data_IF_593397529139
#
_entry.id   IF_593397529139
#
_cell.length_a   1.000
_cell.length_b   1.000
_cell.length_c   1.000
_cell.angle_alpha   90.00
_cell.angle_beta   90.00
_cell.angle_gamma   90.00
#
_symmetry.space_group_name_H-M   'P 1'
#
loop_
_entity.id
_entity.type
_entity.pdbx_description
1 polymer ?
#
# COMPACT_ATOMS: atom_id res chain seq x y z
N UNK A 1 -7.11 -11.74 -41.93
CA UNK A 1 -6.95 -12.02 -40.33
C UNK A 1 -5.69 -12.66 -39.78
N UNK A 2 -5.25 -11.77 -39.48
CA UNK A 2 -3.95 -11.91 -38.60
C UNK A 2 -3.54 -13.32 -37.43
N UNK A 3 -3.03 -13.93 -37.76
CA UNK A 3 -2.58 -14.85 -37.30
C UNK A 3 -2.84 -15.03 -35.62
N UNK A 4 -2.90 -15.86 -34.47
CA UNK A 4 -3.40 -15.50 -33.36
C UNK A 4 -1.56 -15.84 -32.96
N UNK A 5 -1.15 -16.37 -33.57
CA UNK A 5 0.84 -15.61 -33.35
C UNK A 5 1.22 -14.70 -33.68
N UNK A 6 0.59 -13.82 -34.23
CA UNK A 6 1.35 -12.29 -34.91
C UNK A 6 0.20 -11.36 -34.07
N UNK A 7 -1.01 -11.74 -33.75
CA UNK A 7 -1.52 -11.02 -32.83
C UNK A 7 -0.51 -10.79 -31.11
N UNK A 8 -0.28 -12.39 -30.49
CA UNK A 8 0.29 -12.38 -29.43
C UNK A 8 1.41 -11.62 -29.18
N UNK A 9 2.21 -11.41 -30.48
CA UNK A 9 3.90 -10.91 -30.70
C UNK A 9 3.35 -9.49 -30.42
N UNK A 10 2.34 -9.33 -31.04
CA UNK A 10 2.32 -7.56 -30.96
C UNK A 10 1.69 -6.95 -29.35
N UNK A 11 0.55 -7.99 -28.50
CA UNK A 11 0.57 -7.95 -27.15
C UNK A 11 2.28 -8.23 -26.17
N UNK A 12 2.83 -8.67 -26.23
CA UNK A 12 3.91 -9.00 -25.57
C UNK A 12 4.61 -7.63 -25.73
N UNK A 13 4.62 -6.70 -26.59
CA UNK A 13 4.98 -5.60 -26.29
C UNK A 13 4.41 -4.59 -25.31
N UNK A 14 3.45 -4.87 -24.14
CA UNK A 14 2.56 -4.28 -23.63
C UNK A 14 2.36 -5.25 -21.97
N UNK A 15 2.66 -6.44 -21.97
CA UNK A 15 2.41 -7.60 -21.14
C UNK A 15 2.97 -8.85 -21.35
N UNK A 16 2.98 -9.40 -20.55
CA UNK A 16 3.61 -11.20 -20.50
C UNK A 16 2.44 -11.89 -20.66
N UNK A 17 2.84 -13.15 -21.28
CA UNK A 17 2.24 -14.45 -21.27
C UNK A 17 2.80 -15.49 -20.13
N UNK A 18 2.22 -15.03 -18.64
CA UNK A 18 2.66 -15.65 -17.63
C UNK A 18 2.31 -17.21 -17.91
N UNK A 19 1.12 -17.64 -18.52
CA UNK A 19 1.08 -19.21 -19.05
C UNK A 19 2.00 -19.66 -19.82
N UNK A 20 2.78 -19.03 -20.61
CA UNK A 20 4.00 -19.26 -21.60
C UNK A 20 5.27 -19.63 -20.44
N UNK A 21 5.17 -18.50 -19.73
CA UNK A 21 6.08 -18.22 -18.89
C UNK A 21 6.36 -19.94 -17.68
N UNK A 22 5.05 -19.75 -17.22
CA UNK A 22 4.86 -21.26 -16.54
C UNK A 22 5.17 -22.44 -17.61
N UNK A 23 4.57 -22.34 -18.63
CA UNK A 23 5.19 -23.80 -19.29
C UNK A 23 6.61 -23.97 -19.14
N UNK A 24 7.54 -22.50 -19.22
CA UNK A 24 8.82 -22.79 -19.73
C UNK A 24 9.35 -22.89 -18.00
N UNK A 25 8.66 -23.09 -17.50
CA UNK A 25 9.07 -23.12 -15.70
C UNK A 25 9.62 -22.22 -15.29
N UNK A 26 9.22 -21.59 -15.85
CA UNK A 26 9.76 -19.87 -15.09
C UNK A 26 9.12 -19.50 -14.06
N UNK A 27 7.85 -20.35 -13.56
CA UNK A 27 6.80 -19.64 -11.90
C UNK A 27 7.16 -20.31 -11.47
N UNK A 28 7.56 -19.97 -10.26
CA UNK A 28 7.42 -21.12 -8.76
C UNK A 28 6.10 -21.83 -8.83
N UNK A 29 5.93 -22.84 -8.17
CA UNK A 29 4.90 -24.01 -7.93
C UNK A 29 4.88 -23.07 -6.42
N UNK A 30 3.52 -22.67 -5.89
CA UNK A 30 2.86 -22.35 -5.58
C UNK A 30 2.41 -23.05 -4.38
N UNK A 31 2.44 -22.83 -2.94
CA UNK A 31 2.41 -23.64 -1.96
C UNK A 31 0.93 -22.63 -1.13
N UNK A 32 0.44 -23.55 -0.46
CA UNK A 32 -0.73 -23.43 0.75
C UNK A 32 -1.98 -22.87 0.21
N UNK A 33 -2.30 -22.65 -1.63
CA UNK A 33 -3.25 -22.15 -2.17
C UNK A 33 -4.14 -22.30 -3.36
N UNK A 34 -4.41 -23.40 -2.62
CA UNK A 34 -5.30 -24.60 -3.77
C UNK A 34 -6.04 -24.28 -3.94
N UNK A 35 -6.87 -23.39 -2.68
CA UNK A 35 -8.35 -23.44 -2.54
C UNK A 35 -9.11 -21.87 -3.10
N UNK A 36 -7.43 -21.00 -3.16
CA UNK A 36 -7.77 -20.02 -3.75
C UNK A 36 -7.66 -19.98 -5.30
N UNK A 37 -6.67 -20.99 -5.82
CA UNK A 37 -6.73 -21.05 -6.92
C UNK A 37 -7.81 -22.18 -7.60
N UNK A 38 -8.62 -22.99 -6.94
CA UNK A 38 -9.79 -23.80 -7.28
C UNK A 38 -10.80 -22.53 -7.31
N UNK A 39 -10.78 -21.69 -6.46
CA UNK A 39 -11.82 -20.88 -6.52
C UNK A 39 -11.77 -19.77 -7.77
N UNK A 40 -10.60 -19.18 -8.00
CA UNK A 40 -10.38 -18.91 -9.46
C UNK A 40 -11.16 -19.46 -10.33
N UNK A 41 -10.20 -20.31 -11.07
CA UNK A 41 -10.75 -21.43 -11.49
C UNK A 41 -12.37 -21.69 -11.71
N UNK A 42 -12.51 -22.10 -11.00
CA UNK A 42 -14.43 -21.88 -10.79
C UNK A 42 -14.95 -20.97 -11.22
N UNK A 43 -14.77 -19.47 -10.57
CA UNK A 43 -15.23 -18.67 -11.68
C UNK A 43 -15.41 -17.81 -12.62
N UNK A 44 -14.12 -18.34 -13.04
CA UNK A 44 -13.77 -18.08 -14.49
C UNK A 44 -14.47 -18.96 -15.66
N UNK A 45 -14.67 -20.40 -14.85
CA UNK A 45 -15.85 -21.25 -15.48
C UNK A 45 -17.27 -21.30 -15.28
N UNK A 46 -17.78 -19.67 -14.66
CA UNK A 46 -19.40 -18.78 -14.68
C UNK A 46 -19.45 -18.72 -16.30
N UNK A 47 -20.80 -18.45 -15.92
CA UNK A 47 -21.58 -17.58 -17.48
C UNK A 47 -21.84 -16.00 -16.73
N UNK A 48 -22.00 -16.19 -15.77
CA UNK A 48 -22.41 -14.54 -15.18
C UNK A 48 -21.49 -14.03 -13.73
N UNK A 49 -20.76 -13.52 -13.47
CA UNK A 49 -19.94 -13.14 -12.33
C UNK A 49 -18.68 -14.02 -12.76
N UNK A 50 -17.97 -13.94 -13.44
CA UNK A 50 -17.00 -14.51 -13.99
C UNK A 50 -15.59 -13.76 -13.93
N UNK A 51 -15.31 -12.72 -13.32
CA UNK A 51 -14.10 -12.05 -13.33
C UNK A 51 -13.60 -12.56 -11.88
N UNK A 52 -12.93 -12.52 -11.51
CA UNK A 52 -12.71 -13.07 -10.15
C UNK A 52 -11.60 -11.85 -9.71
N UNK A 53 -11.22 -10.84 -8.94
CA UNK A 53 -11.44 -10.26 -7.86
C UNK A 53 -10.34 -10.95 -6.85
N UNK A 54 -9.20 -10.50 -6.56
CA UNK A 54 -8.20 -11.39 -5.21
C UNK A 54 -8.30 -10.12 -4.18
N UNK A 55 -8.96 -10.38 -3.23
CA UNK A 55 -9.34 -9.02 -2.16
C UNK A 55 -8.83 -9.49 -0.88
N UNK A 56 -7.34 -9.23 -0.29
CA UNK A 56 -6.76 -9.57 0.29
C UNK A 56 -5.43 -8.62 0.59
N UNK A 57 -4.95 -7.99 1.60
CA UNK A 57 -3.93 -7.26 2.13
C UNK A 57 -2.43 -7.52 1.81
N UNK A 58 -1.63 -6.36 1.37
CA UNK A 58 -0.50 -6.35 0.30
C UNK A 58 0.17 -7.00 1.52
N UNK A 59 1.24 -8.06 0.43
CA UNK A 59 2.24 -8.95 1.19
C UNK A 59 1.26 -10.71 1.25
N UNK A 60 0.02 -10.75 1.49
CA UNK A 60 -0.04 -12.04 1.24
C UNK A 60 0.04 -13.20 0.13
N UNK A 61 0.88 -12.35 -0.58
CA UNK A 61 1.17 -13.32 -1.68
C UNK A 61 0.25 -13.52 -2.71
N UNK A 62 -0.87 -12.70 -3.22
CA UNK A 62 -1.45 -12.36 -4.26
C UNK A 62 -0.92 -12.87 -5.84
N UNK A 63 -0.24 -12.36 -6.01
CA UNK A 63 0.70 -12.57 -7.33
C UNK A 63 1.26 -14.24 -7.64
N UNK A 64 1.34 -14.87 -6.31
CA UNK A 64 2.13 -15.87 -6.41
C UNK A 64 0.64 -17.49 -6.64
N UNK A 65 -0.39 -16.78 -6.94
CA UNK A 65 -2.08 -17.21 -6.85
C UNK A 65 -1.92 -17.14 -8.54
N UNK A 66 -2.07 -15.69 -8.88
CA UNK A 66 -2.06 -15.56 -9.97
C UNK A 66 -1.10 -16.74 -11.03
N UNK A 67 0.05 -16.35 -11.12
CA UNK A 67 1.14 -17.52 -11.16
C UNK A 67 0.32 -19.12 -11.18
N UNK A 68 0.27 -19.60 -10.22
CA UNK A 68 -0.51 -21.09 -9.62
C UNK A 68 -1.58 -20.77 -10.77
N UNK A 69 -2.94 -20.61 -11.26
CA UNK A 69 -3.45 -20.26 -12.02
C UNK A 69 -2.77 -20.25 -13.46
N UNK A 70 -2.04 -19.45 -13.88
CA UNK A 70 -1.40 -20.03 -15.13
C UNK A 70 -0.53 -21.39 -15.38
N UNK A 71 -0.42 -22.01 -13.65
CA UNK A 71 0.28 -23.08 -13.92
C UNK A 71 -0.85 -24.51 -14.45
N UNK A 72 -1.74 -23.86 -13.56
CA UNK A 72 -2.72 -25.03 -13.91
C UNK A 72 -3.53 -25.02 -15.10
N UNK A 73 -3.29 -23.68 -16.02
CA UNK A 73 -4.18 -23.65 -17.47
C UNK A 73 -2.39 -24.12 -18.34
N UNK A 74 -1.68 -24.02 -17.84
CA UNK A 74 -0.07 -24.47 -18.46
C UNK A 74 -0.11 -25.82 -18.60
N UNK A 75 -0.95 -26.61 -17.57
CA UNK A 75 -0.51 -28.07 -17.14
C UNK A 75 -1.66 -28.73 -18.03
N UNK A 76 -2.64 -28.13 -18.44
CA UNK A 76 -4.19 -28.57 -18.71
C UNK A 76 -5.08 -29.46 -17.69
N UNK A 77 -4.66 -28.74 -16.25
CA UNK A 77 -5.20 -29.44 -15.14
C UNK A 77 -6.35 -28.62 -14.41
N UNK A 78 -7.25 -27.96 -15.60
CA UNK A 78 -8.19 -26.98 -15.76
C UNK A 78 -9.36 -27.71 -15.76
N UNK A 79 -10.48 -27.09 -15.66
CA UNK A 79 -11.71 -27.72 -16.24
C UNK A 79 -11.90 -27.50 -17.48
N UNK A 80 -12.85 -28.62 -18.64
CA UNK A 80 -13.30 -28.29 -20.17
C UNK A 80 -12.79 -26.77 -20.58
N UNK A 81 -13.84 -26.09 -20.14
CA UNK A 81 -14.35 -24.91 -20.47
C UNK A 81 -12.95 -23.91 -20.59
N UNK A 82 -12.21 -24.15 -19.68
CA UNK A 82 -10.82 -23.31 -19.41
C UNK A 82 -9.66 -23.71 -20.38
N UNK A 83 -9.82 -25.49 -20.36
CA UNK A 83 -8.34 -25.49 -21.30
C UNK A 83 -7.91 -24.86 -22.74
N UNK A 84 -7.02 -24.86 -22.62
CA UNK A 84 -6.16 -24.37 -23.83
C UNK A 84 -6.46 -22.38 -23.63
N UNK A 85 -7.18 -22.00 -22.88
CA UNK A 85 -6.42 -20.43 -22.44
C UNK A 85 -5.49 -20.12 -22.09
N UNK A 86 -5.04 -18.84 -22.00
CA UNK A 86 -4.14 -18.15 -21.47
C UNK A 86 -4.24 -17.00 -20.40
N UNK A 87 -3.55 -16.73 -19.88
CA UNK A 87 -3.53 -16.03 -19.00
C UNK A 87 -2.29 -14.41 -19.52
N UNK A 88 -2.66 -13.36 -19.86
CA UNK A 88 -1.80 -12.46 -20.34
C UNK A 88 -1.93 -11.21 -19.37
N UNK A 89 -0.51 -10.92 -18.39
CA UNK A 89 -0.66 -9.85 -17.84
C UNK A 89 -0.39 -8.31 -18.49
N UNK A 90 -1.02 -7.43 -18.13
CA UNK A 90 -1.15 -6.67 -18.49
C UNK A 90 0.23 -5.70 -17.80
N UNK A 91 1.24 -5.06 -18.37
CA UNK A 91 2.04 -3.91 -17.99
C UNK A 91 1.98 -2.72 -18.33
N UNK A 92 1.35 -1.99 -17.16
CA UNK A 92 0.82 -0.53 -17.10
C UNK A 92 1.69 0.18 -16.80
N UNK A 93 3.16 0.12 -16.57
CA UNK A 93 4.52 0.65 -17.17
C UNK A 93 4.88 1.25 -18.19
N UNK A 94 4.78 -0.77 -19.04
CA UNK A 94 5.09 -0.77 -20.39
C UNK A 94 3.89 0.25 -21.71
N UNK A 95 2.92 0.24 -20.90
CA UNK A 95 1.92 0.69 -21.91
C UNK A 95 2.21 2.21 -21.59
N UNK A 96 2.16 2.68 -20.71
CA UNK A 96 2.53 4.07 -20.23
C UNK A 96 3.70 4.61 -20.97
N UNK A 97 5.09 3.72 -21.04
CA UNK A 97 6.24 3.56 -21.43
C UNK A 97 6.10 4.30 -23.34
N UNK A 98 4.79 3.63 -23.64
CA UNK A 98 4.55 3.65 -25.23
C UNK A 98 4.04 5.05 -25.08
N UNK A 99 3.51 5.11 -24.52
CA UNK A 99 2.40 7.26 -24.72
C UNK A 99 3.72 7.84 -24.16
N UNK A 100 3.55 8.74 -25.63
CA UNK A 100 4.80 10.32 -25.18
C UNK A 100 3.97 11.29 -24.42
N UNK A 101 3.39 10.63 -23.30
CA UNK A 101 2.51 11.49 -21.96
C UNK A 101 1.35 12.27 -22.72
N UNK A 102 0.74 11.60 -23.98
CA UNK A 102 -0.79 11.94 -24.50
C UNK A 102 -1.34 11.35 -23.69
N UNK A 103 -2.22 11.29 -22.98
CA UNK A 103 -3.57 10.67 -22.65
C UNK A 103 -4.26 10.00 -23.28
N UNK A 104 -4.43 10.86 -24.51
CA UNK A 104 -5.62 10.14 -25.54
C UNK A 104 -4.42 8.53 -26.33
N UNK A 105 -3.39 8.74 -26.78
CA UNK A 105 -2.64 7.56 -27.15
C UNK A 105 -2.98 6.21 -26.19
N UNK A 106 -3.00 6.77 -24.73
CA UNK A 106 -3.30 5.90 -23.61
C UNK A 106 -4.40 5.61 -23.75
N UNK A 107 -5.42 6.03 -23.87
CA UNK A 107 -6.94 5.22 -24.20
C UNK A 107 -6.51 4.99 -25.69
N UNK A 108 -6.28 4.91 -26.79
CA UNK A 108 -6.22 4.59 -28.34
C UNK A 108 -5.41 2.57 -28.09
N UNK A 109 -4.36 3.09 -27.24
CA UNK A 109 -3.26 1.46 -26.93
C UNK A 109 -4.26 0.48 -26.01
N UNK A 110 -4.96 0.89 -25.21
CA UNK A 110 -5.35 -0.02 -24.07
C UNK A 110 -6.86 -0.26 -25.10
N UNK A 111 -7.14 0.69 -25.67
CA UNK A 111 -8.53 -0.19 -26.36
C UNK A 111 -8.13 -1.08 -27.29
N UNK A 112 -7.03 -1.01 -28.24
CA UNK A 112 -6.56 -1.86 -29.05
C UNK A 112 -6.21 -2.81 -28.30
N UNK A 113 -5.45 -3.27 -27.32
CA UNK A 113 -5.33 -4.26 -26.74
C UNK A 113 -6.40 -4.73 -26.08
N UNK A 114 -7.46 -3.96 -25.87
CA UNK A 114 -8.84 -4.63 -25.35
C UNK A 114 -9.60 -5.14 -26.57
N UNK A 115 -9.64 -4.84 -27.39
CA UNK A 115 -9.84 -5.38 -28.96
C UNK A 115 -9.42 -6.59 -29.54
N UNK A 116 -7.53 -6.66 -29.47
CA UNK A 116 -7.27 -7.55 -29.26
C UNK A 116 -7.75 -8.52 -28.70
N UNK A 117 -7.81 -8.44 -27.51
CA UNK A 117 -8.57 -9.53 -26.39
C UNK A 117 -9.57 -10.19 -26.51
N UNK A 118 -10.61 -9.17 -27.16
CA UNK A 118 -12.15 -9.79 -27.85
C UNK A 118 -11.63 -10.24 -29.01
N UNK A 119 -10.67 -9.89 -29.92
CA UNK A 119 -10.85 -11.11 -31.00
C UNK A 119 -10.47 -12.69 -31.02
N UNK A 120 -9.91 -12.57 -29.64
CA UNK A 120 -8.90 -13.82 -29.06
C UNK A 120 -10.78 -14.80 -28.96
N UNK A 121 -11.78 -14.31 -28.78
CA UNK A 121 -12.96 -14.97 -29.09
C UNK A 121 -12.87 -15.75 -27.45
N UNK A 122 -11.83 -15.24 -26.07
CA UNK A 122 -12.17 -16.04 -24.97
C UNK A 122 -10.65 -16.63 -24.61
N UNK A 123 -9.62 -16.83 -25.33
CA UNK A 123 -8.27 -17.44 -25.15
C UNK A 123 -7.90 -17.16 -24.30
N UNK A 124 -8.00 -15.89 -24.41
CA UNK A 124 -7.46 -14.39 -23.43
C UNK A 124 -7.68 -14.60 -22.46
N UNK A 125 -7.19 -14.48 -21.32
CA UNK A 125 -7.95 -13.94 -20.19
C UNK A 125 -6.59 -12.84 -19.39
N UNK A 126 -7.00 -11.49 -19.54
CA UNK A 126 -6.39 -10.47 -18.96
C UNK A 126 -6.43 -9.80 -17.89
N UNK A 127 -4.76 -10.16 -17.65
CA UNK A 127 -4.59 -10.07 -15.65
C UNK A 127 -4.27 -8.80 -15.63
N UNK A 128 -4.80 -8.31 -15.16
CA UNK A 128 -4.62 -6.67 -14.20
C UNK A 128 -4.29 -6.30 -13.17
N UNK A 129 -2.86 -6.01 -12.50
CA UNK A 129 -2.46 -6.62 -11.98
C UNK A 129 -3.22 -5.51 -10.46
N UNK A 130 -3.21 -4.54 -10.81
CA UNK A 130 -4.06 -3.33 -9.50
C UNK A 130 -4.86 -2.68 -10.22
N UNK A 131 -6.13 -3.03 -10.12
CA UNK A 131 -7.37 -2.16 -10.94
C UNK A 131 -7.55 -1.23 -10.38
N UNK A 132 -6.96 -0.65 -9.00
CA UNK A 132 -7.43 0.20 -8.19
C UNK A 132 -6.21 1.31 -8.71
N UNK A 133 -5.01 0.98 -9.14
CA UNK A 133 -4.74 1.91 -9.72
C UNK A 133 -4.48 2.71 -11.01
N UNK A 134 -5.72 1.83 -11.92
CA UNK A 134 -5.97 2.66 -12.55
C UNK A 134 -7.43 3.26 -12.05
N UNK A 135 -7.77 2.82 -11.05
CA UNK A 135 -9.45 3.29 -10.51
C UNK A 135 -9.08 4.80 -9.66
N UNK A 136 -7.59 4.86 -9.45
CA UNK A 136 -7.26 6.07 -8.55
C UNK A 136 -7.63 7.43 -9.41
N UNK A 137 -8.06 8.48 -8.66
CA UNK A 137 -8.01 9.40 -9.40
C UNK A 137 -7.10 10.61 -9.52
N UNK A 138 -5.81 9.85 -10.36
CA UNK A 138 -4.76 10.50 -11.18
C UNK A 138 -5.26 10.52 -12.84
N UNK A 139 -5.25 11.72 -13.65
CA UNK A 139 -5.55 11.71 -14.94
C UNK A 139 -5.60 10.54 -15.96
N UNK A 140 -4.06 9.71 -15.40
CA UNK A 140 -3.80 8.54 -15.87
C UNK A 140 -4.92 7.62 -15.94
N UNK A 141 -4.87 7.17 -14.68
CA UNK A 141 -5.96 6.27 -14.23
C UNK A 141 -7.32 6.54 -15.04
N UNK A 142 -7.58 7.64 -14.42
CA UNK A 142 -9.26 7.44 -14.87
C UNK A 142 -9.22 7.44 -16.22
N UNK A 143 -8.47 8.06 -17.35
CA UNK A 143 -8.80 7.54 -18.78
C UNK A 143 -8.69 6.01 -19.16
N UNK A 144 -7.50 5.74 -18.55
CA UNK A 144 -7.19 4.00 -18.63
C UNK A 144 -8.73 3.23 -18.24
N UNK A 145 -9.23 4.10 -17.43
CA UNK A 145 -10.60 2.84 -16.42
C UNK A 145 -11.68 3.21 -17.98
N UNK A 146 -11.89 4.47 -18.26
CA UNK A 146 -13.01 5.12 -19.29
C UNK A 146 -12.62 3.84 -20.33
N UNK A 147 -11.18 3.57 -20.97
CA UNK A 147 -11.21 3.04 -21.99
C UNK A 147 -11.58 1.77 -21.89
N UNK A 148 -11.08 0.73 -20.70
CA UNK A 148 -11.18 -0.47 -20.02
C UNK A 148 -12.82 -0.89 -19.98
N UNK A 149 -13.26 0.16 -19.25
CA UNK A 149 -14.85 0.11 -18.33
C UNK A 149 -16.09 -0.47 -19.45
N UNK A 150 -15.62 -0.33 -20.86
CA UNK A 150 -16.92 -0.31 -21.93
C UNK A 150 -16.86 -2.10 -21.92
N UNK A 151 -15.66 -2.62 -21.77
CA UNK A 151 -15.61 -4.43 -22.56
C UNK A 151 -15.66 -5.15 -21.40
N UNK A 152 -15.69 -4.74 -19.72
CA UNK A 152 -15.93 -4.95 -18.88
C UNK A 152 -17.21 -5.36 -18.06
N UNK A 153 -18.04 -4.15 -18.49
CA UNK A 153 -19.30 -4.11 -18.57
C UNK A 153 -20.73 -4.36 -19.64
N UNK A 154 -20.18 -5.06 -20.71
CA UNK A 154 -19.81 -5.83 -21.48
C UNK A 154 -20.18 -7.44 -21.67
N UNK A 155 -19.35 -7.32 -20.42
CA UNK A 155 -18.81 -9.25 -20.24
C UNK A 155 -17.62 -9.60 -21.17
N UNK A 156 -17.80 -9.01 -22.64
CA UNK A 156 -17.09 -9.37 -23.74
C UNK A 156 -16.23 -9.88 -23.25
N UNK A 157 -15.07 -9.96 -22.28
CA UNK A 157 -13.76 -10.00 -21.92
C UNK A 157 -13.81 -10.53 -20.74
N UNK A 158 -12.82 -11.55 -20.43
CA UNK A 158 -12.37 -12.52 -19.48
C UNK A 158 -11.23 -11.18 -18.56
N UNK A 159 -11.78 -11.02 -17.26
CA UNK A 159 -10.46 -9.95 -16.77
C UNK A 159 -10.62 -10.56 -15.07
N UNK A 160 -9.04 -11.27 -14.60
CA UNK A 160 -8.98 -11.61 -13.76
C UNK A 160 -7.58 -10.14 -13.08
N UNK A 161 -8.16 -9.65 -11.46
CA UNK A 161 -7.44 -8.82 -11.13
C UNK A 161 -7.32 -9.07 -9.82
N UNK A 162 -5.91 -7.72 -8.98
CA UNK A 162 -6.21 -7.72 -7.46
C UNK A 162 -6.81 -6.74 -7.42
N UNK A 163 -7.18 -6.89 -6.16
CA UNK A 163 -7.57 -5.34 -4.96
C UNK A 163 -6.77 -5.80 -3.47
N UNK A 164 -6.37 -4.56 -3.17
CA UNK A 164 -5.19 -4.53 -1.86
C UNK A 164 -6.36 -4.60 -0.73
N UNK A 165 -7.78 -4.25 -0.65
CA UNK A 165 -8.64 -4.12 0.72
C UNK A 165 -10.20 -4.36 0.04
N UNK A 166 -11.17 -5.04 1.25
CA UNK A 166 -11.99 -4.76 0.76
C UNK A 166 -12.70 -3.72 0.68
N UNK A 167 -11.87 -3.00 1.11
CA UNK A 167 -12.32 -1.50 1.29
C UNK A 167 -12.76 -0.87 -0.78
N UNK A 168 -11.22 -0.85 -0.98
CA UNK A 168 -10.90 -1.16 -2.53
C UNK A 168 -12.11 -1.41 -3.18
N UNK A 169 -12.31 -2.50 -3.01
CA UNK A 169 -13.21 -4.08 -3.90
C UNK A 169 -14.47 -2.51 -3.68
N UNK A 170 -14.83 -2.77 -2.66
CA UNK A 170 -16.27 -2.07 -2.71
C UNK A 170 -16.84 -0.46 -2.91
N UNK A 171 -14.93 0.33 -2.78
CA UNK A 171 -15.37 1.70 -3.17
C UNK A 171 -15.26 1.86 -4.63
N UNK A 172 -14.71 0.80 -5.19
CA UNK A 172 -14.60 0.74 -6.64
C UNK A 172 -15.14 -0.31 -7.60
N UNK A 173 -15.42 -1.17 -6.99
CA UNK A 173 -16.19 -2.64 -8.20
C UNK A 173 -17.69 -2.56 -7.44
N UNK A 174 -17.65 -2.67 -6.57
CA UNK A 174 -19.05 -3.07 -5.51
C UNK A 174 -20.20 -1.70 -6.09
N UNK A 175 -19.66 -0.80 -5.30
CA UNK A 175 -20.50 0.43 -5.33
C UNK A 175 -20.85 0.64 -7.19
N UNK A 176 -19.77 0.53 -8.04
CA UNK A 176 -19.96 0.23 -9.40
C UNK A 176 -21.44 -0.43 -9.62
N UNK A 177 -22.74 0.16 -10.46
CA UNK A 177 -23.46 -0.62 -11.07
C UNK A 177 -23.31 -1.43 -12.08
N UNK A 178 -22.32 -0.72 -13.20
CA UNK A 178 -21.53 -1.70 -14.47
C UNK A 178 -21.31 -2.67 -14.20
N UNK A 179 -19.58 -2.77 -12.91
CA UNK A 179 -18.96 -4.14 -12.54
C UNK A 179 -19.72 -4.75 -12.02
N UNK A 180 -20.50 -4.37 -11.13
CA UNK A 180 -20.95 -5.56 -9.71
C UNK A 180 -21.17 -6.95 -10.27
N UNK A 181 -22.23 -6.81 -11.46
CA UNK A 181 -22.62 -7.54 -12.17
C UNK A 181 -21.21 -9.01 -12.97
N UNK A 182 -20.28 -8.65 -12.93
CA UNK A 182 -19.69 -8.83 -13.09
C UNK A 182 -17.85 -9.93 -12.72
N UNK A 183 -17.74 -8.88 -11.96
CA UNK A 183 -16.81 -9.29 -11.11
C UNK A 183 -17.29 -10.41 -9.47
N UNK A 184 -16.39 -11.04 -9.08
CA UNK A 184 -16.56 -12.00 -8.19
C UNK A 184 -15.44 -12.03 -7.05
N UNK A 185 -15.68 -11.36 -6.13
CA UNK A 185 -14.44 -11.74 -4.96
C UNK A 185 -13.99 -12.85 -4.60
N UNK A 186 -12.85 -13.00 -4.42
CA UNK A 186 -12.22 -14.01 -3.82
C UNK A 186 -10.79 -13.99 -2.41
N UNK A 187 -11.55 -14.22 -1.34
CA UNK A 187 -10.89 -13.36 -0.22
C UNK A 187 -9.56 -14.30 0.04
N UNK A 188 -7.93 -13.35 0.16
CA UNK A 188 -6.58 -13.85 0.43
C UNK A 188 -6.37 -13.84 1.66
N UNK A 189 -6.70 -14.67 2.84
CA UNK A 189 -5.90 -14.52 3.78
C UNK A 189 -4.62 -14.77 4.04
N UNK A 190 -4.19 -14.00 5.28
CA UNK A 190 -2.47 -14.59 5.37
C UNK A 190 -2.16 -15.93 5.46
N UNK A 191 -1.25 -16.33 5.13
CA UNK A 191 -0.79 -17.99 5.18
C UNK A 191 -0.36 -18.08 6.73
N UNK A 192 -0.68 -18.90 7.06
CA UNK A 192 -0.42 -19.72 8.37
C UNK A 192 1.62 -19.89 8.29
N UNK A 193 1.62 -19.72 9.63
CA UNK A 193 3.27 -20.05 9.66
C UNK A 193 4.14 -21.02 9.20
N UNK A 194 3.31 -22.48 9.16
CA UNK A 194 3.82 -23.49 8.57
C UNK A 194 3.77 -23.55 7.04
N UNK A 195 2.88 -23.15 6.93
CA UNK A 195 2.91 -22.93 5.05
C UNK A 195 3.59 -21.70 4.38
N UNK A 196 3.91 -20.67 5.47
CA UNK A 196 5.05 -19.73 5.27
C UNK A 196 6.53 -19.97 5.53
N UNK A 197 6.60 -21.34 6.34
CA UNK A 197 8.07 -21.66 6.91
C UNK A 197 8.37 -22.74 4.81
N UNK A 198 7.04 -23.16 4.76
CA UNK A 198 7.70 -24.07 2.72
C UNK A 198 8.11 -22.96 2.44
N UNK A 199 6.74 -21.98 2.04
CA UNK A 199 7.13 -20.78 0.74
C UNK A 199 8.98 -19.93 1.35
N UNK A 200 9.04 -19.78 2.35
CA UNK A 200 10.72 -19.57 2.58
C UNK A 200 11.26 -20.78 2.26
N UNK A 201 11.52 -21.82 2.65
CA UNK A 201 12.22 -23.05 2.11
C UNK A 201 12.66 -22.62 0.83
N UNK A 202 11.49 -22.75 -0.20
CA UNK A 202 11.36 -22.64 -1.49
C UNK A 202 12.33 -21.32 -2.03
N UNK A 203 11.22 -20.34 -1.52
CA UNK A 203 12.66 -18.46 -1.84
C UNK A 203 13.57 -18.27 -1.42
N UNK A 204 13.78 -18.81 -0.02
CA UNK A 204 15.61 -18.82 0.13
C UNK A 204 16.47 -18.98 -0.79
N UNK A 205 16.25 -19.83 -1.89
CA UNK A 205 17.43 -20.35 -2.44
C UNK A 205 18.06 -19.23 -3.88
N UNK A 206 16.84 -18.71 -4.12
CA UNK A 206 16.94 -16.71 -4.88
C UNK A 206 17.83 -16.42 -4.34
N UNK A 207 17.71 -15.83 -2.94
CA UNK A 207 18.35 -14.91 -1.82
C UNK A 207 19.70 -15.66 -1.46
N UNK A 208 19.64 -16.92 -1.76
CA UNK A 208 21.06 -17.38 -1.37
C UNK A 208 22.03 -17.11 -2.26
N UNK A 209 21.57 -17.38 -3.65
CA UNK A 209 22.45 -17.17 -5.07
C UNK A 209 22.40 -15.33 -4.89
N UNK A 210 21.53 -14.78 -4.98
CA UNK A 210 21.84 -13.31 -4.89
C UNK A 210 22.91 -12.77 -3.98
N UNK A 211 22.43 -12.77 -2.44
CA UNK A 211 23.16 -12.37 -1.31
C UNK A 211 24.45 -13.37 -1.29
N UNK A 212 24.80 -14.21 -2.23
CA UNK A 212 25.70 -15.61 -1.76
C UNK A 212 25.51 -16.29 -0.31
N UNK A 213 24.44 -16.40 0.24
CA UNK A 213 24.60 -16.73 1.78
C UNK A 213 24.01 -18.48 1.66
N UNK A 214 23.41 -18.92 2.50
CA UNK A 214 23.31 -20.25 3.14
C UNK A 214 22.14 -19.97 3.94
N UNK A 215 21.01 -19.94 3.98
CA UNK A 215 20.11 -20.12 5.17
C UNK A 215 19.59 -21.72 5.78
N UNK A 216 19.99 -21.51 7.44
CA UNK A 216 19.68 -22.62 8.27
C UNK A 216 18.42 -22.69 7.98
N UNK A 217 17.60 -23.94 8.34
CA UNK A 217 16.02 -24.00 8.55
C UNK A 217 15.57 -23.42 10.07
N UNK A 218 16.33 -23.30 11.15
CA UNK A 218 16.19 -22.56 12.16
C UNK A 218 16.08 -21.07 11.88
N UNK A 219 16.73 -20.14 10.96
CA UNK A 219 16.53 -19.22 10.67
C UNK A 219 15.01 -19.07 9.78
N UNK A 220 14.76 -19.99 8.84
CA UNK A 220 13.90 -19.37 7.88
C UNK A 220 12.40 -19.44 9.66
N UNK A 221 12.62 -20.41 10.09
CA UNK A 221 11.78 -20.68 11.00
C UNK A 221 11.38 -19.53 12.08
N UNK A 222 12.50 -18.75 12.39
CA UNK A 222 12.31 -17.49 12.95
C UNK A 222 11.90 -16.90 12.23
N UNK A 223 12.44 -16.50 11.20
CA UNK A 223 11.77 -15.37 10.28
C UNK A 223 10.35 -15.52 10.44
N UNK A 224 9.66 -16.62 9.74
CA UNK A 224 8.12 -17.07 10.29
C UNK A 224 7.56 -16.03 11.11
N UNK A 225 8.01 -16.88 12.32
CA UNK A 225 7.28 -16.99 13.77
C UNK A 225 7.53 -15.41 14.24
N UNK A 226 8.96 -15.21 14.02
CA UNK A 226 9.01 -13.91 14.74
C UNK A 226 8.13 -12.16 14.24
N UNK A 227 8.62 -12.33 12.62
CA UNK A 227 7.47 -11.45 11.70
C UNK A 227 6.11 -11.59 12.10
N UNK A 228 5.26 -12.56 12.31
CA UNK A 228 4.07 -12.78 12.63
C UNK A 228 3.79 -12.11 14.47
N UNK A 229 5.07 -12.30 15.02
CA UNK A 229 4.91 -12.13 16.38
C UNK A 229 4.83 -10.81 16.42
N UNK A 230 5.97 -9.62 16.13
CA UNK A 230 6.29 -8.68 16.16
C UNK A 230 6.35 -7.37 14.98
N UNK A 231 5.74 -7.80 13.59
CA UNK A 231 4.86 -6.99 12.61
C UNK A 231 3.56 -6.91 12.70
N UNK A 232 2.85 -6.15 13.02
CA UNK A 232 1.55 -6.30 13.22
C UNK A 232 0.75 -5.74 11.87
N UNK A 233 1.49 -4.87 11.18
CA UNK A 233 1.04 -3.86 10.30
C UNK A 233 1.66 -4.59 8.89
N UNK A 234 1.77 -6.00 8.81
CA UNK A 234 1.96 -6.31 7.62
C UNK A 234 1.78 -7.95 7.99
N UNK A 235 1.39 -8.67 6.60
CA UNK A 235 1.07 -9.82 6.46
C UNK A 235 2.06 -10.79 5.70
N UNK A 236 2.42 -11.97 6.63
CA UNK A 236 2.36 -13.24 5.80
C UNK A 236 2.14 -13.56 4.81
N UNK A 237 3.17 -14.09 3.26
CA UNK A 237 4.44 -14.68 3.34
C UNK A 237 5.38 -13.07 3.82
N UNK A 238 4.28 -12.04 2.67
CA UNK A 238 5.69 -10.81 2.61
C UNK A 238 6.63 -10.49 3.54
N UNK A 239 6.16 -10.05 4.88
CA UNK A 239 7.00 -9.84 6.40
C UNK A 239 7.90 -10.85 6.30
N UNK A 240 7.99 -11.92 6.34
CA UNK A 240 9.27 -12.79 6.57
C UNK A 240 9.67 -13.45 5.30
N UNK A 241 9.59 -12.74 4.15
CA UNK A 241 10.70 -12.72 2.87
C UNK A 241 11.37 -11.43 3.42
N UNK A 242 10.70 -10.11 3.80
CA UNK A 242 11.96 -9.35 3.94
C UNK A 242 12.86 -9.59 5.00
N UNK A 243 12.35 -10.27 6.02
CA UNK A 243 13.44 -10.40 7.16
C UNK A 243 14.48 -11.49 6.71
N UNK A 244 14.37 -12.29 5.81
CA UNK A 244 15.04 -13.59 5.42
C UNK A 244 16.16 -12.53 4.31
N UNK A 245 15.64 -11.48 3.68
CA UNK A 245 16.06 -10.83 2.51
C UNK A 245 17.23 -10.06 3.33
N UNK A 246 16.69 -9.06 4.13
CA UNK A 246 17.30 -8.15 5.12
C UNK A 246 18.63 -9.39 6.14
N UNK A 247 18.06 -10.20 6.70
CA UNK A 247 19.28 -10.93 7.30
C UNK A 247 20.32 -11.75 5.77
N UNK A 248 20.45 -11.72 5.14
CA UNK A 248 21.06 -12.53 4.18
C UNK A 248 22.10 -11.14 3.41
N UNK A 249 21.20 -10.10 3.42
CA UNK A 249 22.14 -8.62 3.01
C UNK A 249 22.79 -8.41 3.85
N UNK A 250 22.94 -8.25 5.30
CA UNK A 250 23.54 -7.70 6.90
C UNK A 250 24.81 -8.91 6.76
N UNK A 251 24.06 -9.82 6.70
CA UNK A 251 25.25 -11.59 6.87
C UNK A 251 26.59 -10.93 5.74
N UNK A 252 25.82 -11.01 4.66
CA UNK A 252 26.96 -10.66 3.20
C UNK A 252 27.51 -9.63 3.52
N UNK A 253 27.34 -8.46 4.21
CA UNK A 253 28.23 -7.00 4.44
C UNK A 253 29.28 -7.52 5.68
N UNK A 254 28.33 -7.81 6.76
CA UNK A 254 29.08 -7.23 7.97
C UNK A 254 30.46 -8.49 8.17
N UNK A 255 29.94 -9.57 7.67
CA UNK A 255 31.42 -11.15 7.84
C UNK A 255 32.11 -11.20 6.15
N UNK A 256 31.98 -9.79 5.02
CA UNK A 256 32.83 -9.84 3.92
C UNK A 256 34.01 -9.76 4.19
N UNK A 257 34.59 -11.14 5.05
CA UNK A 257 36.13 -11.18 4.76
C UNK A 257 36.47 -12.08 3.79
N UNK A 258 36.63 -11.32 2.61
CA UNK A 258 37.85 -11.83 1.56
C UNK A 258 37.81 -13.54 1.62
N UNK A 259 36.76 -14.53 1.68
CA UNK A 259 36.45 -15.79 1.88
C UNK A 259 35.43 -15.90 0.84
N UNK A 260 35.66 -17.26 -0.20
CA UNK A 260 35.25 -17.83 -1.15
C UNK A 260 34.02 -18.84 -0.58
N UNK A 261 33.71 -19.08 0.83
CA UNK A 261 32.96 -19.62 1.47
C UNK A 261 31.68 -19.27 1.30
N UNK A 262 30.69 -19.53 1.20
CA UNK A 262 29.28 -18.62 1.33
C UNK A 262 28.64 -19.07 2.75
N UNK A 263 28.60 -17.71 3.36
CA UNK A 263 28.17 -17.61 5.24
C UNK A 263 26.58 -18.33 5.31
N UNK A 264 26.45 -18.34 6.65
CA UNK A 264 25.62 -19.33 6.48
C UNK A 264 25.21 -18.23 7.64
N UNK A 265 22.73 -17.81 7.35
CA UNK A 265 22.02 -16.95 8.33
C UNK A 265 22.07 -17.87 8.73
N UNK A 266 22.03 -17.17 10.67
CA UNK A 266 21.27 -18.62 11.60
C UNK A 266 20.39 -17.77 12.13
N UNK A 267 19.13 -18.25 13.23
CA UNK A 267 18.38 -17.95 13.61
C UNK A 267 18.64 -16.47 14.44
N UNK A 268 20.16 -16.59 15.12
CA UNK A 268 20.37 -14.96 15.98
C UNK A 268 20.58 -13.71 14.80
N UNK A 269 20.95 -14.16 13.72
CA UNK A 269 21.25 -13.02 12.54
C UNK A 269 19.46 -11.99 12.10
N UNK A 270 18.68 -12.94 11.71
CA UNK A 270 17.41 -13.02 11.86
C UNK A 270 16.69 -12.41 12.85
N UNK A 271 17.01 -12.49 14.61
CA UNK A 271 16.63 -11.84 15.51
C UNK A 271 17.22 -10.81 15.73
N UNK A 272 18.61 -10.30 15.45
CA UNK A 272 18.76 -9.33 15.34
C UNK A 272 18.55 -8.22 13.73
N UNK A 273 17.87 -8.64 13.52
CA UNK A 273 17.05 -7.77 11.94
C UNK A 273 16.18 -7.72 12.56
N UNK A 274 15.20 -8.35 13.37
CA UNK A 274 13.65 -8.17 13.63
C UNK A 274 13.98 -7.26 15.37
N UNK A 275 15.17 -7.31 16.16
CA UNK A 275 15.63 -6.27 16.85
C UNK A 275 15.43 -4.88 16.39
N UNK A 276 16.66 -4.83 15.29
CA UNK A 276 16.71 -3.93 15.00
C UNK A 276 15.31 -2.89 14.38
N UNK A 277 14.51 -3.77 13.62
CA UNK A 277 13.42 -3.36 13.24
C UNK A 277 12.62 -2.50 14.27
N UNK A 278 12.60 -3.53 15.05
CA UNK A 278 11.56 -2.83 16.35
C UNK A 278 12.15 -1.74 17.05
N UNK A 279 13.61 -1.95 17.09
CA UNK A 279 14.25 -0.09 17.39
C UNK A 279 14.10 0.48 16.83
N UNK A 280 13.91 0.63 15.34
CA UNK A 280 14.30 1.20 13.87
C UNK A 280 12.22 2.10 14.69
N UNK A 281 11.41 1.29 14.53
CA UNK A 281 9.97 1.30 15.10
C UNK A 281 9.57 2.00 16.06
N UNK A 282 10.47 1.68 17.68
CA UNK A 282 10.61 2.35 18.65
C UNK A 282 11.49 3.85 18.77
N UNK A 283 12.16 3.45 17.84
CA UNK A 283 12.71 5.11 17.76
C UNK A 283 12.03 5.59 17.04
N UNK A 284 11.57 5.62 15.65
CA UNK A 284 10.41 6.67 15.01
C UNK A 284 9.45 6.92 16.11
N UNK A 285 8.77 5.91 16.73
CA UNK A 285 7.78 6.21 17.99
C UNK A 285 8.38 7.56 18.99
N UNK A 286 10.11 7.16 19.12
CA UNK A 286 10.39 7.84 20.26
C UNK A 286 10.91 9.24 20.02
N UNK A 287 10.87 9.74 18.79
CA UNK A 287 11.48 11.06 18.54
C UNK A 287 10.29 12.11 18.85
N UNK A 288 10.66 12.49 20.00
CA UNK A 288 9.26 13.51 20.57
C UNK A 288 9.92 14.58 19.00
N UNK A 289 9.20 15.56 18.95
CA UNK A 289 8.86 16.80 18.65
C UNK A 289 7.95 17.95 19.11
N UNK A 290 8.48 19.31 19.22
CA UNK A 290 7.50 20.09 19.23
C UNK A 290 7.09 20.82 18.02
N UNK A 291 5.92 21.33 18.08
CA UNK A 291 5.06 21.98 17.04
C UNK A 291 4.63 23.64 17.58
N UNK A 292 5.27 24.28 15.87
CA UNK A 292 5.23 25.87 16.40
C UNK A 292 4.39 26.72 15.92
N UNK A 293 3.66 27.38 15.90
CA UNK A 293 3.11 28.68 14.96
C UNK A 293 3.62 29.68 14.38
N UNK A 294 3.61 30.07 13.01
CA UNK A 294 4.04 31.10 12.09
C UNK A 294 3.87 32.20 13.23
N UNK A 295 2.47 32.30 13.90
CA UNK A 295 2.10 33.82 14.07
C UNK A 295 2.77 34.21 15.65
N UNK A 296 3.24 33.52 16.05
CA UNK A 296 4.65 33.85 16.81
C UNK A 296 5.22 32.42 17.51
N UNK A 297 6.67 32.13 16.97
CA UNK A 297 7.37 31.34 17.47
C UNK A 297 7.96 30.94 18.95
N UNK A 298 7.83 31.63 19.53
CA UNK A 298 7.94 31.49 20.70
C UNK A 298 6.77 30.21 22.12
N UNK A 299 5.68 30.41 21.08
CA UNK A 299 4.63 29.26 21.31
C UNK A 299 4.76 28.29 20.90
N UNK A 300 4.59 27.07 21.79
CA UNK A 300 4.37 25.77 21.10
C UNK A 300 2.76 25.34 21.60
N UNK A 301 2.48 24.07 20.51
CA UNK A 301 1.41 23.23 20.88
C UNK A 301 1.46 22.41 22.27
N UNK A 302 0.33 22.99 23.33
CA UNK A 302 1.15 21.84 24.11
C UNK A 302 -0.84 21.47 24.69
N UNK A 303 -1.23 20.75 25.92
CA UNK A 303 -2.24 20.64 26.23
C UNK A 303 -2.79 21.06 27.59
N UNK A 304 -3.59 21.86 28.09
CA UNK A 304 -4.18 22.66 28.96
C UNK A 304 -5.63 22.50 29.25
N UNK A 305 -5.91 22.29 30.23
CA UNK A 305 -7.45 22.21 31.43
C UNK A 305 -8.19 20.77 30.06
N UNK A 306 -7.32 20.02 29.20
CA UNK A 306 -7.93 18.70 28.30
C UNK A 306 -8.01 19.46 26.90
N UNK A 307 -7.62 20.52 26.63
CA UNK A 307 -7.77 20.97 25.62
C UNK A 307 -6.41 21.42 25.09
N UNK A 308 -6.44 21.23 23.49
CA UNK A 308 -5.13 21.69 22.56
C UNK A 308 -5.35 23.42 22.76
N UNK A 309 -3.63 23.66 23.19
CA UNK A 309 -3.92 25.08 23.05
C UNK A 309 -2.54 25.77 22.66
N UNK A 310 -2.40 26.86 22.25
CA UNK A 310 -0.31 27.29 22.61
C UNK A 310 -0.25 28.34 23.77
N UNK A 311 1.25 27.76 24.35
CA UNK A 311 1.54 28.44 25.42
C UNK A 311 3.13 28.58 25.13
N UNK A 312 3.92 29.36 26.02
CA UNK A 312 5.34 29.62 26.06
C UNK A 312 6.04 28.75 25.69
N UNK A 313 6.68 28.45 24.57
CA UNK A 313 7.62 27.24 24.43
C UNK A 313 8.35 26.81 25.91
N UNK A 314 7.77 26.10 26.46
CA UNK A 314 9.06 25.59 27.69
C UNK A 314 9.49 24.07 27.16
N UNK A 315 10.49 23.61 27.03
CA UNK A 315 11.63 22.79 26.80
C UNK A 315 11.18 21.53 28.33
N UNK A 316 11.10 22.05 29.14
CA UNK A 316 10.91 21.08 30.81
C UNK A 316 9.13 20.82 30.59
N UNK A 317 8.34 21.54 29.66
CA UNK A 317 6.85 21.27 30.00
C UNK A 317 6.00 19.36 28.87
N UNK A 318 6.59 18.97 29.59
CA UNK A 318 6.14 17.47 29.21
C UNK A 318 4.93 17.19 27.56
N UNK A 319 3.73 18.58 28.30
CA UNK A 319 2.40 18.20 27.22
C UNK A 319 2.68 19.07 25.92
N UNK A 320 4.49 19.85 26.35
CA UNK A 320 4.41 20.38 25.04
C UNK A 320 5.04 19.11 24.22
N UNK A 321 5.66 18.12 24.23
CA UNK A 321 6.04 17.09 23.55
C UNK A 321 5.11 16.20 22.69
N UNK A 322 5.38 16.01 21.80
CA UNK A 322 4.27 15.17 20.47
C UNK A 322 5.18 14.06 20.05
N UNK A 323 4.59 13.13 19.40
CA UNK A 323 5.26 12.20 18.49
C UNK A 323 4.31 11.91 17.46
N UNK A 324 5.34 11.52 16.15
CA UNK A 324 4.71 11.86 15.07
C UNK A 324 4.88 10.86 14.50
N UNK A 325 3.53 9.73 14.63
CA UNK A 325 3.10 8.08 14.12
C UNK A 325 2.62 8.24 13.12
N UNK A 326 3.73 7.42 11.71
CA UNK A 326 4.02 7.40 10.36
C UNK A 326 3.65 6.17 9.99
N UNK A 327 2.54 5.36 11.06
CA UNK A 327 2.42 4.00 10.36
C UNK A 327 1.15 3.90 10.21
N UNK A 328 0.32 5.40 10.00
CA UNK A 328 -1.29 5.92 8.98
C UNK A 328 -0.70 6.17 7.61
N UNK A 329 0.67 5.83 7.53
CA UNK A 329 1.28 6.50 5.88
C UNK A 329 0.87 5.96 4.56
N UNK A 330 -0.05 4.81 4.78
CA UNK A 330 -1.02 4.30 4.04
C UNK A 330 -2.09 4.96 3.18
N UNK A 331 -2.78 5.80 4.60
CA UNK A 331 -3.74 7.05 3.89
C UNK A 331 -2.72 8.43 3.12
N UNK A 332 -3.67 8.99 2.62
CA UNK A 332 -2.67 10.24 2.05
C UNK A 332 -4.11 11.25 1.59
N UNK A 333 -3.54 12.03 1.57
CA UNK A 333 -4.74 13.79 1.53
C UNK A 333 -4.66 13.77 -0.16
N UNK A 334 -5.78 14.24 -0.56
CA UNK A 334 -6.10 14.77 -2.19
C UNK A 334 -5.34 15.33 -3.26
N UNK A 335 -3.69 15.70 -2.30
CA UNK A 335 -2.40 16.49 -2.61
C UNK A 335 -1.61 14.97 -2.82
N UNK A 336 -1.71 14.09 -2.32
CA UNK A 336 -0.87 12.62 -2.07
C UNK A 336 0.14 12.74 -1.05
N UNK A 337 0.06 13.83 -0.17
CA UNK A 337 0.72 13.84 1.35
C UNK A 337 0.29 12.75 2.20
N UNK A 338 1.53 12.03 2.63
CA UNK A 338 0.92 10.75 3.34
C UNK A 338 0.85 11.42 4.56
N UNK A 339 -0.50 11.10 5.27
CA UNK A 339 -1.33 10.74 6.66
C UNK A 339 -0.36 10.48 7.73
N UNK A 340 -0.43 11.35 9.10
CA UNK A 340 0.21 10.77 9.84
C UNK A 340 -1.12 10.94 11.29
N UNK A 341 -0.74 9.97 12.73
CA UNK A 341 -1.18 10.96 14.03
C UNK A 341 -0.03 11.55 14.52
N UNK A 342 -0.71 12.85 15.46
CA UNK A 342 0.05 13.54 16.34
C UNK A 342 -0.14 12.94 17.87
N UNK A 343 0.25 12.60 18.44
CA UNK A 343 -0.05 12.26 19.86
C UNK A 343 1.37 12.32 20.86
N UNK A 344 0.35 13.30 21.75
CA UNK A 344 0.87 13.94 22.92
C UNK A 344 1.58 12.81 24.22
N UNK A 345 2.78 13.18 24.46
CA UNK A 345 3.80 12.06 24.83
C UNK A 345 3.41 12.07 26.63
N UNK A 346 3.02 13.20 27.28
CA UNK A 346 2.59 13.04 28.38
C UNK A 346 1.52 12.31 28.56
N UNK A 347 0.28 12.83 28.23
CA UNK A 347 -1.28 12.30 28.09
C UNK A 347 -1.52 10.80 27.06
N UNK A 348 -0.96 10.93 26.23
CA UNK A 348 -1.12 9.52 25.12
C UNK A 348 -2.24 9.69 24.34
N UNK A 349 -2.65 10.74 24.65
CA UNK A 349 -4.28 11.49 23.48
C UNK A 349 -3.44 12.23 22.31
N UNK A 350 -3.92 11.47 21.38
CA UNK A 350 -4.11 11.99 19.63
C UNK A 350 -4.71 13.25 19.78
N UNK A 351 -4.06 13.61 18.85
CA UNK A 351 -4.86 14.99 18.24
C UNK A 351 -6.00 14.52 17.36
N UNK A 352 -7.38 14.90 17.00
CA UNK A 352 -8.81 14.43 16.83
C UNK A 352 -8.99 15.97 15.95
N UNK A 353 -9.73 15.78 14.65
CA UNK A 353 -10.36 16.31 13.87
C UNK A 353 -11.60 16.80 14.83
N UNK A 354 -12.47 17.98 14.35
CA UNK A 354 -13.24 18.47 15.11
C UNK A 354 -14.54 18.71 13.53
N UNK A 355 -16.12 18.66 14.77
CA UNK A 355 -17.09 18.85 13.98
C UNK A 355 -17.11 19.99 12.70
N UNK A 356 -16.18 20.40 11.48
CA UNK A 356 -16.76 21.54 10.91
C UNK A 356 -15.42 23.01 11.18
N UNK A 357 -15.57 23.83 10.25
CA UNK A 357 -14.96 24.89 10.48
C UNK A 357 -15.09 25.65 11.77
N UNK A 358 -14.43 26.36 12.68
CA UNK A 358 -14.96 27.29 13.89
C UNK A 358 -14.95 26.36 14.83
N UNK A 359 -14.87 25.13 15.00
CA UNK A 359 -14.69 24.34 16.18
C UNK A 359 -13.33 24.06 16.82
N UNK A 360 -13.06 23.73 17.79
CA UNK A 360 -11.37 23.51 18.52
C UNK A 360 -11.51 22.12 18.27
N UNK A 361 -10.02 21.63 18.44
CA UNK A 361 -9.58 20.49 17.83
C UNK A 361 -9.71 19.24 18.98
N UNK A 362 -10.37 18.18 19.16
CA UNK A 362 -10.24 17.62 20.38
C UNK A 362 -9.55 16.83 20.69
N UNK A 363 -8.64 15.79 21.67
CA UNK A 363 -8.19 14.83 22.04
C UNK A 363 -8.74 13.72 22.40
N UNK A 364 -8.45 12.33 21.90
CA UNK A 364 -8.63 11.26 22.61
C UNK A 364 -7.65 10.08 22.51
N UNK A 365 -7.96 9.16 23.50
CA UNK A 365 -6.41 8.52 23.50
C UNK A 365 -6.28 7.37 22.26
N UNK A 366 -4.84 7.21 22.26
CA UNK A 366 -4.32 7.30 21.28
C UNK A 366 -4.24 5.20 20.91
N UNK A 367 -4.88 4.74 19.88
CA UNK A 367 -4.87 3.14 19.98
C UNK A 367 -3.64 2.77 18.70
N UNK A 368 -3.10 2.79 18.72
CA UNK A 368 -2.13 2.22 17.40
C UNK A 368 -2.66 1.23 16.10
N UNK A 369 -3.96 0.06 16.86
CA UNK A 369 -4.54 -0.85 15.93
C UNK A 369 -5.69 -0.55 15.77
N UNK A 370 -6.20 0.67 16.15
CA UNK A 370 -7.63 1.72 15.60
C UNK A 370 -7.12 2.74 15.01
N UNK A 371 -7.09 2.51 13.35
CA UNK A 371 -7.00 3.98 13.09
C UNK A 371 -7.97 4.87 12.41
N UNK A 372 -8.99 5.20 13.31
CA UNK A 372 -9.78 6.49 12.91
C UNK A 372 -9.21 7.37 12.22
N UNK A 373 -9.97 7.97 10.96
CA UNK A 373 -9.88 8.83 10.09
C UNK A 373 -9.78 10.12 10.69
N UNK A 374 -10.43 10.47 12.03
CA UNK A 374 -10.55 11.08 12.79
C UNK A 374 -9.09 11.52 13.58
N UNK A 375 -8.22 11.00 13.65
CA UNK A 375 -7.17 11.39 14.11
C UNK A 375 -5.40 11.33 12.96
N UNK A 376 -6.11 11.37 11.89
CA UNK A 376 -5.39 11.60 10.33
C UNK A 376 -5.07 12.73 10.14
N UNK A 377 -3.67 13.63 10.32
CA UNK A 377 -3.47 15.33 9.59
C UNK A 377 -2.49 14.24 8.59
N UNK A 378 -2.50 15.47 7.57
CA UNK A 378 -1.28 15.67 6.48
C UNK A 378 -0.61 16.89 6.47
N UNK A 379 0.53 17.16 6.13
CA UNK A 379 1.26 18.33 5.86
C UNK A 379 1.39 18.59 4.74
N UNK A 380 0.88 20.16 4.57
CA UNK A 380 0.93 21.23 3.15
C UNK A 380 2.79 21.37 2.64
N UNK A 381 3.53 21.02 1.54
CA UNK A 381 4.27 21.67 1.18
C UNK A 381 4.51 23.12 1.74
N UNK A 382 5.58 23.93 2.02
CA UNK A 382 5.80 25.10 2.03
C UNK A 382 7.52 25.75 1.92
N UNK A 383 7.56 27.33 2.18
CA UNK A 383 8.13 28.28 1.74
C UNK A 383 8.63 27.99 3.18
N UNK A 384 9.98 27.83 3.69
CA UNK A 384 10.48 28.94 4.69
C UNK A 384 10.17 27.93 6.17
N UNK A 385 9.93 26.60 5.72
CA UNK A 385 9.29 25.67 6.82
C UNK A 385 8.22 25.61 7.46
N UNK A 386 7.43 26.30 7.42
CA UNK A 386 5.99 26.68 7.75
C UNK A 386 4.78 25.75 7.21
N UNK A 387 4.84 23.94 7.28
CA UNK A 387 3.44 23.94 6.52
C UNK A 387 1.87 24.12 7.04
N UNK A 388 1.30 23.98 6.12
CA UNK A 388 -0.13 23.85 6.83
C UNK A 388 -0.57 22.55 7.40
N UNK A 389 -1.57 22.11 8.19
CA UNK A 389 -1.88 21.35 9.41
C UNK A 389 -2.81 20.89 8.81
N UNK A 390 -3.55 19.90 7.95
CA UNK A 390 -4.50 19.32 7.36
C UNK A 390 -5.58 18.18 7.54
N UNK A 391 -6.37 17.95 7.76
CA UNK A 391 -7.13 16.99 7.81
C UNK A 391 -6.94 16.31 6.78
N UNK A 392 -6.75 15.09 6.96
CA UNK A 392 -6.72 14.26 5.37
C UNK A 392 -7.67 13.69 5.14
N UNK A 393 -8.65 13.69 4.72
CA UNK A 393 -10.49 13.71 4.74
C UNK A 393 -11.06 15.13 3.82
N UNK A 394 -10.83 16.53 4.53
CA UNK A 394 -10.93 17.35 4.25
C UNK A 394 -9.59 18.19 3.82
N UNK A 395 -8.94 18.51 3.03
CA UNK A 395 -7.77 19.24 2.92
C UNK A 395 -8.11 20.85 3.30
N UNK A 396 -9.34 21.53 2.81
CA UNK A 396 -9.57 22.54 2.80
C UNK A 396 -9.99 22.90 4.29
N UNK A 397 -9.68 22.46 5.13
CA UNK A 397 -9.97 22.50 6.89
C UNK A 397 -8.79 22.16 7.43
N UNK A 398 -8.34 23.31 7.91
CA UNK A 398 -6.61 23.31 8.42
C UNK A 398 -6.84 23.78 9.85
N UNK A 399 -5.75 23.43 10.70
CA UNK A 399 -5.46 23.71 11.81
C UNK A 399 -5.36 25.31 11.79
N UNK A 400 -5.66 25.66 12.86
CA UNK A 400 -5.72 27.43 13.27
C UNK A 400 -5.59 27.42 14.20
N UNK A 401 -4.77 28.60 14.69
CA UNK A 401 -4.98 29.40 16.04
C UNK A 401 -5.90 30.33 16.26
N UNK A 402 -6.95 30.31 17.15
CA UNK A 402 -8.04 30.96 17.00
C UNK A 402 -8.14 32.20 18.02
N UNK A 403 -8.23 33.45 17.22
CA UNK A 403 -8.55 34.22 17.87
C UNK A 403 -6.82 35.22 17.39
N UNK A 404 -6.31 34.91 16.86
CA UNK A 404 -4.73 35.44 16.56
C UNK A 404 -4.55 37.02 15.67
N UNK A 405 -5.53 37.51 15.94
CA UNK A 405 -5.81 38.71 14.58
C UNK A 405 -4.23 39.18 14.86
N UNK A 406 -3.52 39.61 13.69
CA UNK A 406 -2.58 40.50 13.87
C UNK A 406 -2.90 42.29 15.09
N UNK A 407 -3.75 42.48 13.93
CA UNK A 407 -4.35 43.87 15.33
C UNK A 407 -4.66 44.01 16.49
N UNK A 408 -4.97 42.62 16.90
CA UNK A 408 -5.10 42.52 18.25
C UNK A 408 -4.08 41.98 19.42
N UNK A 409 -2.91 42.00 18.66
CA UNK A 409 -2.51 41.65 19.67
C UNK A 409 -1.64 39.55 19.51
N UNK A 410 -1.68 39.48 18.62
CA UNK A 410 -1.68 38.01 17.93
C UNK A 410 -2.06 36.48 18.63
N UNK A 411 -1.25 35.14 18.62
CA UNK A 411 -1.17 34.51 20.01
C UNK A 411 -0.65 34.85 20.79
N UNK A 412 -1.46 35.00 22.05
CA UNK A 412 -1.32 34.46 23.66
C UNK A 412 -1.38 33.22 24.28
N UNK A 413 -0.85 33.18 25.76
CA UNK A 413 -0.62 31.89 26.08
C UNK A 413 -2.35 31.70 26.53
N UNK A 414 -2.53 30.30 26.15
CA UNK A 414 -3.95 29.54 26.33
C UNK A 414 -4.92 29.94 25.03
N UNK A 415 -4.13 30.67 24.08
CA UNK A 415 -4.68 30.57 22.73
C UNK A 415 -5.17 29.08 22.20
N UNK A 416 -6.60 28.67 21.99
CA UNK A 416 -7.36 27.26 21.59
C UNK A 416 -7.05 27.42 19.73
N UNK A 417 -6.25 25.85 19.75
CA UNK A 417 -6.37 25.34 18.37
C UNK A 417 -7.75 24.67 18.18
N UNK A 418 -8.21 25.21 16.75
CA UNK A 418 -9.19 24.68 16.51
C UNK A 418 -8.95 24.94 14.61
N UNK A 419 -10.15 24.17 14.01
CA UNK A 419 -9.82 24.22 12.25
C UNK A 419 -10.51 25.17 11.96
N UNK A 420 -9.98 25.42 10.68
CA UNK A 420 -10.70 27.02 9.55
C UNK A 420 -10.35 26.13 8.50
N UNK A 421 -11.31 27.18 7.58
CA UNK A 421 -10.95 27.15 6.44
C UNK A 421 -9.93 27.45 5.62
N UNK A 422 -9.05 27.33 5.03
CA UNK A 422 -7.53 27.92 4.03
C UNK A 422 -7.70 28.96 4.06
N UNK A 423 -6.97 29.82 4.52
CA UNK A 423 -7.17 31.64 3.75
C UNK A 423 -5.52 31.74 4.10
N UNK A 424 -4.62 31.37 4.51
CA UNK A 424 -3.35 31.17 4.12
C UNK A 424 -2.21 32.40 5.35
N UNK A 425 -3.23 32.55 6.27
CA UNK A 425 -3.23 33.23 7.45
C UNK A 425 -1.70 32.66 8.36
N UNK A 426 -0.85 33.32 8.87
CA UNK A 426 0.38 32.76 9.89
C UNK A 426 -0.28 31.94 10.70
N UNK A 427 -1.33 32.10 11.63
CA UNK A 427 -1.56 31.29 12.40
C UNK A 427 -2.34 29.81 12.00
N UNK A 428 -2.35 29.88 10.37
CA UNK A 428 -2.69 28.24 9.82
C UNK A 428 -1.04 27.52 9.22
N UNK A 429 -0.20 28.04 9.50
CA UNK A 429 1.56 27.87 9.24
C UNK A 429 1.92 27.31 10.57
N UNK A 430 2.29 25.99 10.19
CA UNK A 430 2.76 25.22 11.40
C UNK A 430 4.03 24.92 11.34
N UNK A 431 4.92 24.48 12.19
CA UNK A 431 6.13 24.07 11.96
C UNK A 431 6.38 22.97 13.08
N UNK A 432 6.83 21.93 12.64
CA UNK A 432 7.15 20.49 13.28
C UNK A 432 8.48 20.32 13.45
N UNK A 433 9.15 20.37 14.61
CA UNK A 433 10.63 20.47 14.68
C UNK A 433 11.09 19.35 15.68
N UNK A 434 12.00 18.81 15.15
CA UNK A 434 12.28 17.41 16.39
C UNK A 434 12.81 17.94 17.90
N UNK A 435 12.87 17.41 18.84
CA UNK A 435 12.93 17.72 20.39
C UNK A 435 14.14 17.02 20.41
#
# INVERSE_FOLDING_TARGET
MKSLVDRMDQLKCFGNDITEMAKQGQSDKVIGRQNEIERILQILGKKKKNNPCLVGDPGVGKTGIVEGVAQQLANATVPLALQGKLVFALDMARVISACSSNLGELKDILTWIVEEIKESNGTIILFIDEITAVLGAVSIGEEALNAIKPFLAGGEIKVFTLSTTPDEYSKYIEKDSSLRSHFQAVNVPELAVDETIEVLKRLSRKYEHYHFVRYEQSALVAAARLSKKYSSDCFLPGKAVDLIDEAGSRVKLVRNEGSEKKMLVIEEDVRQVVSMVICASRNMINRTVRIFTKADPNYSLTIGDGKVILAPSDPGDEYQHWYKNESSSWAKDEFGCSAFSLVNKASGEALKHSIGDTHPVGLIPFNPDRHGVSVLWTQGKSRDGYGSLRMVNNVHLNVDAFGGIPECGGVVDGTIVGLWKWNEDDNQLWRIEPY
#
